data_IF_880923037296
#
_entry.id   IF_880923037296
#
_cell.length_a   1.000
_cell.length_b   1.000
_cell.length_c   1.000
_cell.angle_alpha   90.00
_cell.angle_beta   90.00
_cell.angle_gamma   90.00
#
_symmetry.space_group_name_H-M   'P 1'
#
loop_
_entity.id
_entity.type
_entity.pdbx_description
1 polymer ?
#
# COMPACT_ATOMS: atom_id res chain seq x y z
N UNK A 1 -19.13 -17.48 -4.34
CA UNK A 1 -18.20 -16.98 -3.55
C UNK A 1 -17.67 -15.62 -3.48
N UNK A 2 -18.21 -14.91 -2.47
CA UNK A 2 -18.05 -13.75 -2.15
C UNK A 2 -16.04 -13.36 -1.61
N UNK A 3 -16.24 -12.90 -2.14
CA UNK A 3 -14.55 -12.46 -1.74
C UNK A 3 -15.01 -11.16 -1.40
N UNK A 4 -15.05 -10.91 0.15
CA UNK A 4 -14.88 -9.52 0.83
C UNK A 4 -13.38 -9.50 0.48
N UNK A 5 -12.58 -8.51 -0.80
CA UNK A 5 -11.43 -8.27 -0.38
C UNK A 5 -11.67 -6.81 0.79
N UNK A 6 -10.91 -8.03 1.88
CA UNK A 6 -10.62 -7.03 3.07
C UNK A 6 -9.61 -6.04 2.57
N UNK A 7 -10.07 -4.65 2.28
CA UNK A 7 -9.53 -3.38 1.93
C UNK A 7 -8.00 -3.08 2.94
N UNK A 8 -7.33 -3.98 3.18
CA UNK A 8 -5.93 -3.74 3.90
C UNK A 8 -5.66 -2.50 3.95
N UNK A 9 -6.21 -1.49 4.72
CA UNK A 9 -5.51 -0.05 4.35
C UNK A 9 -4.04 0.09 5.32
N UNK A 10 -3.09 0.87 4.70
CA UNK A 10 -1.77 0.65 5.12
C UNK A 10 -1.29 2.18 5.11
N UNK A 11 -0.55 2.14 5.83
CA UNK A 11 -0.13 3.78 5.57
C UNK A 11 1.59 3.89 5.33
N UNK A 12 1.82 4.36 4.61
CA UNK A 12 3.01 4.86 3.81
C UNK A 12 4.32 5.58 4.59
N UNK A 13 5.19 4.51 4.88
CA UNK A 13 5.82 5.46 6.16
C UNK A 13 7.55 5.82 5.41
N UNK A 14 7.65 5.53 4.32
CA UNK A 14 8.86 6.30 3.79
C UNK A 14 8.52 7.54 3.39
N UNK A 15 10.30 8.62 3.86
CA UNK A 15 10.49 9.91 3.29
C UNK A 15 10.51 9.73 1.78
N UNK A 16 10.09 9.43 1.14
CA UNK A 16 10.30 8.81 0.05
C UNK A 16 8.94 9.88 -1.17
N UNK A 17 9.05 9.97 -2.15
CA UNK A 17 8.11 10.61 -3.23
C UNK A 17 7.12 11.64 -2.39
N UNK A 18 7.25 12.26 -1.35
CA UNK A 18 6.34 13.19 -0.95
C UNK A 18 5.34 12.10 -0.28
N UNK A 19 5.58 10.97 -0.25
CA UNK A 19 3.97 10.08 0.64
C UNK A 19 4.06 9.82 2.12
N UNK A 20 5.06 9.97 2.46
CA UNK A 20 4.99 9.60 3.83
C UNK A 20 3.99 10.38 4.70
N UNK A 21 3.21 9.23 5.30
CA UNK A 21 2.25 9.11 6.05
C UNK A 21 0.70 9.12 5.58
N UNK A 22 0.56 8.97 4.12
CA UNK A 22 -0.54 9.07 3.36
C UNK A 22 -1.18 7.45 3.54
N UNK A 23 -2.44 7.21 3.70
CA UNK A 23 -3.23 6.09 3.31
C UNK A 23 -2.87 5.13 2.10
N UNK A 24 -2.82 3.83 1.87
CA UNK A 24 -2.57 3.10 0.17
C UNK A 24 -3.35 2.11 0.47
N UNK A 25 -3.66 1.65 -0.38
CA UNK A 25 -4.31 0.30 -0.70
C UNK A 25 -3.24 -0.69 -1.23
N UNK A 26 -2.73 -2.33 -1.29
CA UNK A 26 -2.13 -2.76 -2.05
C UNK A 26 -3.15 -3.34 -2.90
N UNK A 27 -2.50 -3.20 -3.82
CA UNK A 27 -2.82 -3.85 -5.55
C UNK A 27 -2.77 -5.01 -5.89
N UNK A 28 -1.51 -4.90 -5.59
CA UNK A 28 -0.77 -6.63 -5.82
C UNK A 28 0.28 -7.01 -5.52
N UNK A 29 0.59 -8.05 -5.86
CA UNK A 29 2.19 -8.73 -4.89
C UNK A 29 3.09 -9.57 -5.60
N UNK A 30 4.24 -8.31 -5.88
CA UNK A 30 5.16 -9.31 -6.47
C UNK A 30 6.56 -10.08 -6.08
N UNK A 31 7.24 -10.56 -6.69
CA UNK A 31 8.44 -10.83 -6.39
C UNK A 31 9.07 -10.35 -5.04
N UNK A 32 10.31 -10.93 -4.41
CA UNK A 32 11.54 -9.56 -3.60
C UNK A 32 11.14 -9.10 -2.80
N UNK A 33 9.62 -8.87 -2.06
CA UNK A 33 9.10 -7.99 -1.23
C UNK A 33 8.74 -6.68 -1.93
N UNK A 34 8.22 -7.31 -3.47
CA UNK A 34 8.08 -6.01 -4.24
C UNK A 34 6.63 -6.02 -4.23
N UNK A 35 5.77 -4.53 -3.90
CA UNK A 35 4.10 -4.39 -3.81
C UNK A 35 3.73 -3.41 -4.55
N UNK A 36 2.05 -3.31 -5.35
CA UNK A 36 1.51 -2.17 -6.19
C UNK A 36 0.92 -1.78 -4.99
N UNK A 37 1.07 -0.31 -4.91
CA UNK A 37 0.27 0.53 -3.71
C UNK A 37 -0.55 1.41 -4.60
N UNK A 38 -2.01 1.68 -4.11
CA UNK A 38 -2.82 2.35 -4.72
C UNK A 38 -3.08 3.61 -3.62
N UNK A 39 -2.95 5.11 -3.52
CA UNK A 39 -3.09 6.25 -3.12
C UNK A 39 -4.30 6.77 -3.22
N UNK A 40 -4.80 6.93 -2.44
CA UNK A 40 -6.05 8.02 -2.41
C UNK A 40 -6.65 8.69 -3.44
N UNK A 41 -5.53 9.30 -4.19
CA UNK A 41 -5.50 10.37 -4.87
C UNK A 41 -5.58 9.62 -6.52
N UNK A 42 -5.32 8.16 -6.33
CA UNK A 42 -5.46 7.08 -7.31
C UNK A 42 -4.17 7.22 -8.04
N UNK A 43 -3.01 8.02 -7.68
CA UNK A 43 -1.82 7.73 -8.11
C UNK A 43 -1.52 6.04 -7.22
N UNK A 44 -1.01 5.51 -8.11
CA UNK A 44 -0.44 4.05 -8.40
C UNK A 44 1.12 4.06 -8.32
N UNK A 45 2.28 3.01 -7.31
CA UNK A 45 3.58 2.93 -7.32
C UNK A 45 3.44 1.74 -6.97
N UNK A 46 5.25 1.07 -7.67
CA UNK A 46 5.76 -0.17 -6.99
C UNK A 46 6.03 0.11 -6.06
N UNK A 47 6.26 0.07 -5.10
CA UNK A 47 7.57 -0.17 -3.37
C UNK A 47 7.99 -1.36 -2.89
N UNK A 48 9.05 -1.33 -2.22
CA UNK A 48 8.69 -2.72 -1.27
C UNK A 48 8.01 -2.57 -0.17
N UNK A 49 7.37 -4.08 0.31
CA UNK A 49 6.38 -4.02 1.24
C UNK A 49 6.57 -2.83 2.41
N UNK A 50 8.14 -2.98 3.08
CA UNK A 50 8.73 -2.35 4.12
C UNK A 50 8.32 -1.26 4.05
N UNK A 51 8.16 -0.56 3.14
CA UNK A 51 7.79 1.18 2.71
C UNK A 51 6.38 1.29 3.67
N UNK A 52 5.12 0.18 3.80
CA UNK A 52 3.91 0.03 4.11
C UNK A 52 4.20 -0.21 5.61
N UNK A 53 3.10 0.10 6.60
CA UNK A 53 2.48 -0.75 7.38
C UNK A 53 1.09 -0.28 7.85
N UNK A 54 0.59 -1.84 8.52
CA UNK A 54 -1.01 -1.98 8.29
C UNK A 54 -1.28 -0.80 9.36
N UNK A 55 -2.38 -0.03 9.26
CA UNK A 55 -3.66 0.27 9.64
C UNK A 55 -3.88 -0.60 10.59
N UNK A 56 -3.99 -0.43 12.32
CA UNK A 56 -4.42 -1.24 13.09
C UNK A 56 -6.40 -0.56 13.19
N UNK A 57 -7.15 -1.35 12.69
CA UNK A 57 -8.43 -1.11 13.22
C UNK A 57 -8.67 -0.84 14.29
#
# INVERSE_FOLDING_TARGET
MNHRTSEKRYIYRWNRQGRKGQVCTVTARGKMNSICVRFEDGYTMVTSGNAIRRVKQ
#
